data_IF_513566392628
#
_entry.id   IF_513566392628
#
_cell.length_a   1.000
_cell.length_b   1.000
_cell.length_c   1.000
_cell.angle_alpha   90.00
_cell.angle_beta   90.00
_cell.angle_gamma   90.00
#
_symmetry.space_group_name_H-M   'P 1'
#
loop_
_entity.id
_entity.type
_entity.pdbx_description
1 polymer ?
#
# COMPACT_ATOMS: atom_id res chain seq x y z
N UNK A 1 -8.63 13.70 -9.29
CA UNK A 1 -7.96 11.75 -10.06
C UNK A 1 -7.07 11.59 -10.71
N UNK A 2 -6.64 12.34 -11.94
CA UNK A 2 -5.39 12.35 -12.60
C UNK A 2 -4.35 12.66 -11.79
N UNK A 3 -4.36 13.88 -10.84
CA UNK A 3 -3.24 14.11 -10.20
C UNK A 3 -2.97 12.95 -9.28
N UNK A 4 -3.95 12.28 -8.60
CA UNK A 4 -3.33 10.80 -7.68
C UNK A 4 -3.27 10.01 -8.34
N UNK A 5 -3.13 9.85 -9.65
CA UNK A 5 -3.31 9.00 -10.22
C UNK A 5 -1.28 8.81 -11.00
N UNK A 6 -1.05 10.09 -11.21
CA UNK A 6 0.53 10.53 -11.33
C UNK A 6 1.41 10.59 -10.35
N UNK A 7 0.99 10.94 -9.03
CA UNK A 7 1.33 10.64 -7.52
C UNK A 7 1.82 9.38 -7.15
N UNK A 8 0.53 8.29 -7.90
CA UNK A 8 0.90 7.12 -7.15
C UNK A 8 1.40 5.90 -8.54
N UNK A 9 1.76 6.38 -9.57
CA UNK A 9 2.36 6.09 -10.80
C UNK A 9 3.77 5.59 -10.28
N UNK A 10 4.61 5.85 -9.90
CA UNK A 10 5.60 6.15 -9.47
C UNK A 10 6.03 5.45 -8.27
N UNK A 11 4.79 5.41 -7.38
CA UNK A 11 5.04 4.59 -5.64
C UNK A 11 5.59 3.42 -5.40
N UNK A 12 5.41 2.10 -6.57
CA UNK A 12 5.54 1.21 -6.77
C UNK A 12 7.10 1.18 -7.03
N UNK A 13 7.74 1.62 -8.05
CA UNK A 13 9.29 1.55 -7.98
C UNK A 13 9.99 2.29 -7.12
N UNK A 14 9.26 3.02 -6.06
CA UNK A 14 9.71 3.88 -4.86
C UNK A 14 10.33 2.82 -4.20
N UNK A 15 8.92 2.29 -3.75
CA UNK A 15 8.97 0.84 -3.02
C UNK A 15 9.89 0.02 -3.28
N UNK A 16 10.36 -0.64 -4.28
CA UNK A 16 10.75 -1.69 -4.97
C UNK A 16 12.29 -1.07 -4.81
N UNK A 17 12.72 0.29 -5.26
CA UNK A 17 14.11 1.17 -4.83
C UNK A 17 14.40 1.02 -3.25
N UNK A 18 13.61 1.68 -2.72
CA UNK A 18 13.93 1.64 -1.08
C UNK A 18 14.01 -0.41 -0.36
N UNK A 19 13.39 -0.97 -0.75
CA UNK A 19 13.20 -2.51 -0.45
C UNK A 19 14.95 -2.49 -0.49
N UNK A 20 14.94 -2.79 -2.02
CA UNK A 20 16.76 -2.71 -2.61
C UNK A 20 17.67 -2.03 -1.81
N UNK A 21 17.74 -1.26 -1.03
CA UNK A 21 18.30 -0.81 -0.31
C UNK A 21 18.39 -1.01 1.31
N UNK A 22 17.64 -1.52 1.47
CA UNK A 22 17.52 -2.61 3.02
C UNK A 22 17.58 -3.47 2.63
N UNK A 23 17.26 -4.39 2.23
CA UNK A 23 17.50 -6.07 1.94
C UNK A 23 18.90 -6.39 1.24
N UNK A 24 19.32 -7.99 1.10
CA UNK A 24 20.04 -8.42 0.17
C UNK A 24 19.25 -8.95 -0.65
N UNK A 25 20.14 -8.63 -2.14
CA UNK A 25 19.33 -9.23 -3.23
C UNK A 25 19.24 -10.66 -3.22
N UNK A 26 19.02 -11.58 -2.36
CA UNK A 26 18.81 -12.99 -2.44
C UNK A 26 17.45 -13.11 -2.01
N UNK A 27 16.90 -12.20 -0.60
CA UNK A 27 16.05 -12.59 0.25
C UNK A 27 14.57 -11.14 -0.46
N UNK A 28 15.26 -10.29 -1.40
CA UNK A 28 14.43 -9.36 -2.03
C UNK A 28 12.93 -9.96 -3.38
N UNK A 29 13.70 -10.61 -3.54
CA UNK A 29 12.53 -11.90 -4.71
C UNK A 29 11.68 -11.87 -3.83
N UNK A 30 12.44 -12.82 -2.34
CA UNK A 30 10.63 -13.21 -1.38
C UNK A 30 10.08 -12.84 -0.53
N UNK A 31 10.54 -11.52 -0.13
CA UNK A 31 10.12 -10.70 0.59
C UNK A 31 9.50 -9.14 -0.44
N UNK A 32 9.84 -9.14 -1.63
CA UNK A 32 8.50 -8.73 -2.65
C UNK A 32 7.54 -9.52 -3.11
N UNK A 33 7.66 -10.75 -3.24
CA UNK A 33 6.42 -11.77 -3.57
C UNK A 33 5.84 -11.87 -2.44
N UNK A 34 6.09 -11.84 -1.28
CA UNK A 34 4.90 -11.69 0.37
C UNK A 34 4.18 -10.29 -0.11
N UNK A 35 5.47 -9.44 -0.08
CA UNK A 35 4.52 -8.35 -0.57
C UNK A 35 3.11 -7.74 -1.56
N UNK A 36 3.83 -8.29 -2.58
CA UNK A 36 2.79 -8.24 -3.85
C UNK A 36 1.65 -9.35 -3.47
N UNK A 37 1.69 -10.45 -2.84
CA UNK A 37 0.76 -11.52 -2.40
C UNK A 37 -0.10 -10.86 -1.90
N UNK A 38 0.10 -10.51 -0.44
CA UNK A 38 -0.46 -9.54 0.34
C UNK A 38 -0.84 -8.12 -0.20
N UNK A 39 -0.53 -7.93 -1.10
CA UNK A 39 -1.15 -6.96 -1.91
C UNK A 39 -2.52 -7.41 -2.87
N UNK A 40 -2.20 -8.02 -3.92
CA UNK A 40 -3.34 -8.86 -4.28
C UNK A 40 -4.45 -9.17 -3.50
N UNK A 41 -4.28 -9.98 -2.88
CA UNK A 41 -4.96 -10.47 -1.59
C UNK A 41 -6.24 -9.33 -0.98
N UNK A 42 -5.03 -8.34 -0.57
CA UNK A 42 -5.93 -6.99 0.59
C UNK A 42 -6.52 -6.00 -0.87
N UNK A 43 -6.23 -6.62 -2.21
CA UNK A 43 -7.09 -5.88 -3.41
C UNK A 43 -8.58 -6.27 -3.85
N UNK A 44 -8.80 -7.40 -3.15
CA UNK A 44 -10.00 -8.25 -3.37
C UNK A 44 -11.20 -8.30 -2.07
N UNK A 45 -9.94 -8.34 -1.27
CA UNK A 45 -10.58 -8.13 0.51
C UNK A 45 -10.96 -6.78 0.23
N UNK A 46 -10.77 -5.39 -0.01
CA UNK A 46 -11.34 -4.51 -0.08
C UNK A 46 -12.45 -3.94 -0.35
N UNK A 47 -12.83 -4.15 -1.98
CA UNK A 47 -13.59 -4.04 -2.74
C UNK A 47 -14.87 -5.13 -1.78
N UNK A 48 -14.66 -6.37 -1.36
CA UNK A 48 -15.60 -6.58 -0.51
C UNK A 48 -16.30 -6.29 0.57
N UNK A 49 -15.24 -5.67 1.14
CA UNK A 49 -15.71 -5.03 2.54
C UNK A 49 -16.48 -4.02 2.72
N UNK A 50 -16.15 -3.07 1.20
CA UNK A 50 -16.52 -1.64 0.88
C UNK A 50 -18.27 -2.25 0.04
N UNK A 51 -18.36 -3.33 -0.84
CA UNK A 51 -19.97 -4.24 -0.77
C UNK A 51 -20.97 -4.41 0.57
N UNK A 52 -19.79 -4.94 1.40
CA UNK A 52 -20.56 -5.58 2.46
C UNK A 52 -20.76 -3.95 2.98
N UNK A 53 -20.23 -3.28 3.25
CA UNK A 53 -20.89 -2.08 3.99
C UNK A 53 -21.73 -0.84 3.51
N UNK A 54 -21.23 -1.05 1.98
CA UNK A 54 -22.52 -0.06 0.78
C UNK A 54 -24.32 -1.00 0.67
N UNK A 55 -23.95 -2.34 0.99
CA UNK A 55 -25.40 -3.05 0.86
C UNK A 55 -26.22 -3.05 2.51
N UNK A 56 -25.57 -2.47 3.52
CA UNK A 56 -26.00 -2.09 5.08
C UNK A 56 -26.06 -0.41 4.65
N UNK A 57 -25.37 0.42 4.68
CA UNK A 57 -25.48 1.72 5.29
C UNK A 57 -25.10 2.55 3.64
N UNK A 58 -25.61 1.67 3.12
CA UNK A 58 -25.64 2.94 1.26
C UNK A 58 -24.22 3.48 1.04
N UNK A 59 -24.51 4.11 -0.24
CA UNK A 59 -23.42 5.12 -0.98
C UNK A 59 -22.76 6.29 0.04
N UNK A 60 -23.14 6.62 1.29
CA UNK A 60 -22.25 7.61 1.85
C UNK A 60 -21.61 7.19 2.88
N UNK A 61 -21.49 5.96 3.18
CA UNK A 61 -20.43 5.00 3.74
C UNK A 61 -19.06 4.77 3.01
N UNK A 62 -19.21 5.10 1.46
CA UNK A 62 -17.78 4.94 0.55
C UNK A 62 -16.83 5.98 0.83
N UNK A 63 -17.55 7.42 1.28
CA UNK A 63 -16.56 8.72 1.58
C UNK A 63 -15.47 8.51 2.83
N UNK A 64 -16.51 7.87 3.34
CA UNK A 64 -15.27 7.70 5.04
C UNK A 64 -14.26 6.39 5.27
N UNK A 65 -14.75 5.41 4.27
CA UNK A 65 -14.05 3.98 3.62
C UNK A 65 -12.47 4.91 3.26
N UNK A 66 -12.91 5.16 1.99
CA UNK A 66 -12.03 5.55 1.26
C UNK A 66 -11.17 7.33 2.43
N UNK A 67 -11.61 7.72 3.38
CA UNK A 67 -10.69 8.63 3.94
C UNK A 67 -9.84 7.75 5.16
N UNK A 68 -10.43 6.37 5.54
CA UNK A 68 -10.00 5.55 6.48
C UNK A 68 -8.70 4.80 5.71
N UNK A 69 -8.93 4.53 4.27
CA UNK A 69 -8.11 3.81 3.85
C UNK A 69 -6.63 4.69 3.52
N UNK A 70 -6.90 5.78 2.81
CA UNK A 70 -5.49 6.79 2.82
C UNK A 70 -5.09 7.33 4.09
N UNK A 71 -5.70 7.19 5.31
CA UNK A 71 -5.03 7.68 6.51
C UNK A 71 -4.42 6.68 6.86
N UNK A 72 -4.57 5.17 6.55
CA UNK A 72 -4.10 3.91 6.68
C UNK A 72 -2.61 3.98 6.11
N UNK A 73 -2.73 4.28 5.04
CA UNK A 73 -1.49 4.46 4.19
C UNK A 73 -0.36 5.67 4.64
N UNK A 74 -1.20 6.40 4.99
CA UNK A 74 -0.19 7.50 5.38
C UNK A 74 0.35 7.51 6.85
N UNK A 75 -0.54 6.25 7.72
CA UNK A 75 0.25 6.45 8.52
C UNK A 75 1.17 5.14 8.93
N UNK A 76 0.96 4.36 7.44
CA UNK A 76 2.02 2.81 7.32
C UNK A 76 2.96 3.48 6.88
N UNK A 77 2.80 4.48 5.86
CA UNK A 77 4.17 5.62 5.46
C UNK A 77 5.25 6.25 6.62
N UNK A 78 4.42 6.77 7.15
CA UNK A 78 5.07 7.49 8.86
C UNK A 78 5.39 6.82 9.50
N UNK A 79 5.20 5.40 9.43
CA UNK A 79 5.95 4.07 9.89
C UNK A 79 7.51 3.62 9.42
N UNK A 80 7.21 4.09 8.02
CA UNK A 80 8.38 3.09 7.01
C UNK A 80 9.84 4.38 7.52
N UNK A 81 10.69 3.65 8.44
CA UNK A 81 11.92 4.83 8.89
C UNK A 81 12.82 5.10 7.41
N UNK A 82 12.99 6.13 7.22
CA UNK A 82 13.69 6.76 6.13
C UNK A 82 14.93 6.32 6.79
N UNK A 83 15.42 4.83 5.87
CA UNK A 83 16.79 4.30 5.75
C UNK A 83 17.75 5.24 5.85
N UNK A 84 18.47 5.92 6.06
CA UNK A 84 20.06 5.65 6.32
C UNK A 84 20.69 5.13 7.16
N UNK A 85 21.21 3.75 6.30
CA UNK A 85 22.65 3.89 6.35
C UNK A 85 22.88 2.19 6.00
N UNK A 86 23.86 2.02 4.91
CA UNK A 86 24.42 0.98 4.60
C UNK A 86 25.60 1.18 5.90
N UNK A 87 25.50 -0.06 6.86
CA UNK A 87 26.52 -0.67 7.48
C UNK A 87 26.91 -1.89 6.36
N UNK A 88 28.11 -1.86 5.75
CA UNK A 88 28.82 -2.99 5.08
C UNK A 88 28.08 -3.00 3.64
#
# INVERSE_FOLDING_TARGET
VSFIGLVLGPMYPILVSQASRVLPRRLLTVCLGWITGIGIAGSAALPFLTGLLSSRFGIRALQPLLVTMMCAMLIIWAFVPKSIRRVD
#
